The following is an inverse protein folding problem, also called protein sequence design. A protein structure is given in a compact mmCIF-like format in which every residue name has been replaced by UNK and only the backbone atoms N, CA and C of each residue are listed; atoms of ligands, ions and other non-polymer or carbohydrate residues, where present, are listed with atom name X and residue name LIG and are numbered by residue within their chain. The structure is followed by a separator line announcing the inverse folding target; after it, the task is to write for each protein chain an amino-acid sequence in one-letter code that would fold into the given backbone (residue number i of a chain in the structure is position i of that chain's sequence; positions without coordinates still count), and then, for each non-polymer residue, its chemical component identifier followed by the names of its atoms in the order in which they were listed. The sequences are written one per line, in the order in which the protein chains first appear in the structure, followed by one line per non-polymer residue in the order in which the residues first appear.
data_IF_882021477384
#
_entry.id   IF_882021477384
#
_cell.length_a   1.000
_cell.length_b   1.000
_cell.length_c   1.000
_cell.angle_alpha   90.00
_cell.angle_beta   90.00
_cell.angle_gamma   90.00
#
_symmetry.space_group_name_H-M   'P 1'
#
loop_
_entity.id
_entity.type
_entity.pdbx_description
1 polymer ?
#
# COMPACT_ATOMS: atom_id res chain seq x y z
N UNK A 1 -10.22 20.37 7.12
CA UNK A 1 -9.99 19.24 8.47
C UNK A 1 -11.81 18.73 8.25
N UNK A 2 -11.95 17.69 9.45
CA UNK A 2 -12.84 16.75 9.47
C UNK A 2 -13.00 17.20 11.27
N UNK A 3 -14.22 17.37 11.95
CA UNK A 3 -14.19 17.22 13.06
C UNK A 3 -13.72 16.15 14.22
N UNK A 4 -13.11 16.17 15.11
CA UNK A 4 -13.04 14.65 15.82
C UNK A 4 -14.06 13.54 15.30
N UNK A 5 -13.73 12.59 15.30
CA UNK A 5 -14.19 11.27 15.45
C UNK A 5 -13.92 10.18 16.41
N UNK A 6 -14.85 9.51 17.05
CA UNK A 6 -15.04 8.98 18.01
C UNK A 6 -14.83 7.39 17.49
N UNK A 7 -14.28 6.20 17.95
CA UNK A 7 -15.24 4.86 17.45
C UNK A 7 -13.99 4.37 16.87
N UNK A 8 -14.58 3.45 15.82
CA UNK A 8 -14.40 2.19 15.26
C UNK A 8 -13.05 2.77 14.09
N UNK A 9 -11.43 2.34 14.17
CA UNK A 9 -11.61 2.73 12.73
C UNK A 9 -12.05 2.39 11.38
N UNK A 10 -12.50 1.59 11.43
CA UNK A 10 -13.87 0.90 9.97
C UNK A 10 -14.61 2.43 9.45
N UNK A 11 -15.11 2.90 11.04
CA UNK A 11 -16.13 4.09 10.95
C UNK A 11 -15.20 5.13 9.85
N UNK A 12 -14.05 5.36 10.17
CA UNK A 12 -12.73 6.42 10.14
C UNK A 12 -13.09 5.85 8.66
N UNK A 13 -12.42 5.09 8.30
CA UNK A 13 -12.21 4.70 6.30
C UNK A 13 -13.51 4.80 6.15
N UNK A 14 -14.64 4.68 6.85
CA UNK A 14 -16.00 4.95 5.69
C UNK A 14 -16.24 6.38 5.48
N UNK A 15 -16.14 7.60 6.43
CA UNK A 15 -15.72 8.61 6.55
C UNK A 15 -14.85 8.89 5.43
N UNK A 16 -13.36 8.83 5.36
CA UNK A 16 -12.66 9.08 4.31
C UNK A 16 -13.30 8.47 2.92
N UNK A 17 -13.84 7.59 2.65
CA UNK A 17 -14.50 6.63 1.24
C UNK A 17 -15.80 7.84 1.05
N UNK A 18 -16.31 8.16 1.95
CA UNK A 18 -17.59 8.86 0.92
C UNK A 18 -17.27 10.70 1.33
N UNK A 19 -15.71 11.10 1.84
CA UNK A 19 -15.89 11.80 1.51
C UNK A 19 -14.71 12.09 -0.02
N UNK A 20 -14.22 11.21 -0.32
CA UNK A 20 -13.31 10.84 -1.74
C UNK A 20 -14.30 10.30 -2.93
N UNK A 21 -15.27 9.90 -2.74
CA UNK A 21 -16.50 9.42 -3.28
C UNK A 21 -17.17 11.38 -3.43
N UNK A 22 -17.38 11.93 -2.78
CA UNK A 22 -18.02 13.31 -2.58
C UNK A 22 -17.32 14.27 -3.71
N UNK A 23 -15.58 14.01 -3.32
CA UNK A 23 -14.30 14.49 -4.47
C UNK A 23 -14.40 14.58 -5.61
N UNK A 24 -15.06 13.34 -6.01
CA UNK A 24 -15.01 12.64 -7.46
C UNK A 24 -16.27 12.83 -8.46
N UNK A 25 -17.58 12.98 -7.52
CA UNK A 25 -18.70 13.30 -7.89
C UNK A 25 -18.48 14.94 -8.62
N UNK A 26 -17.74 15.27 -8.05
CA UNK A 26 -17.59 16.94 -8.49
C UNK A 26 -16.79 17.26 -9.81
N UNK A 27 -16.52 15.99 -10.44
CA UNK A 27 -15.41 15.62 -11.55
C UNK A 27 -14.04 16.94 -11.77
N UNK A 28 -13.81 17.56 -10.91
CA UNK A 28 -12.70 18.77 -10.18
C UNK A 28 -11.69 17.94 -9.47
N UNK A 29 -11.60 16.80 -9.48
CA UNK A 29 -9.99 15.96 -8.61
C UNK A 29 -9.82 14.94 -9.51
N UNK A 30 -8.57 15.14 -9.80
CA UNK A 30 -7.63 14.09 -10.74
C UNK A 30 -8.12 12.88 -10.14
N UNK A 31 -7.79 11.77 -11.46
CA UNK A 31 -7.74 10.05 -10.48
C UNK A 31 -6.84 9.53 -10.68
N UNK A 32 -6.39 8.69 -9.77
CA UNK A 32 -5.40 7.64 -9.81
C UNK A 32 -5.09 8.16 -7.75
N UNK A 33 -4.23 7.06 -7.94
CA UNK A 33 -3.04 7.34 -6.80
C UNK A 33 -2.23 8.04 -6.18
N UNK A 34 -2.28 8.50 -4.77
CA UNK A 34 -2.33 9.95 -4.49
C UNK A 34 -2.36 11.44 -4.87
N UNK A 35 -3.49 11.16 -6.18
CA UNK A 35 -4.23 12.55 -5.98
C UNK A 35 -4.97 12.91 -4.85
N UNK A 36 -5.89 12.28 -4.33
CA UNK A 36 -6.26 12.83 -3.34
C UNK A 36 -5.22 12.16 -1.88
N UNK A 37 -5.05 13.54 -1.30
CA UNK A 37 -4.02 13.47 -0.13
C UNK A 37 -4.83 13.30 1.06
N UNK A 38 -4.36 12.36 2.14
CA UNK A 38 -4.82 12.56 3.71
C UNK A 38 -4.06 12.56 4.78
N UNK A 39 -4.04 13.04 5.58
CA UNK A 39 -3.39 12.98 6.73
C UNK A 39 -4.30 12.96 8.13
N UNK A 40 -3.92 11.90 9.01
CA UNK A 40 -4.95 11.45 10.19
C UNK A 40 -4.15 11.79 11.22
N UNK A 41 -4.51 12.39 12.14
CA UNK A 41 -4.56 12.58 13.64
C UNK A 41 -5.33 11.87 14.49
N UNK A 42 -4.32 11.10 15.37
CA UNK A 42 -5.03 9.88 15.90
C UNK A 42 -4.14 10.66 17.18
N UNK A 43 -5.26 10.35 18.37
CA UNK A 43 -4.96 10.38 19.71
C UNK A 43 -6.13 9.73 20.59
N UNK A 44 -5.30 9.22 21.79
CA UNK A 44 -5.75 8.17 22.61
C UNK A 44 -6.17 8.99 24.03
N UNK A 45 -6.67 8.90 25.30
CA UNK A 45 -6.88 9.36 26.41
C UNK A 45 -5.51 9.27 27.05
N UNK A 46 -4.96 10.40 27.42
CA UNK A 46 -3.73 10.40 27.98
C UNK A 46 -2.75 10.40 27.20
N UNK A 47 -2.80 9.98 25.79
CA UNK A 47 -1.79 10.07 24.72
C UNK A 47 -1.19 11.30 24.16
N UNK A 48 -0.76 11.32 23.26
CA UNK A 48 -0.47 12.57 22.37
C UNK A 48 -1.42 12.83 21.33
N UNK A 49 -1.22 14.08 20.70
CA UNK A 49 -1.58 14.09 19.16
C UNK A 49 -0.92 14.02 18.14
N UNK A 50 -0.99 12.57 17.42
CA UNK A 50 -0.11 12.22 16.43
C UNK A 50 -0.40 12.12 15.23
N UNK A 51 0.66 12.76 13.91
CA UNK A 51 -0.05 13.08 13.17
C UNK A 51 0.70 12.07 11.83
N UNK A 52 -0.10 11.48 11.18
CA UNK A 52 0.42 10.32 10.38
C UNK A 52 0.17 10.61 8.84
N UNK A 53 1.12 10.96 8.27
CA UNK A 53 1.38 11.40 7.20
C UNK A 53 1.50 10.06 5.88
N UNK A 54 1.09 10.04 4.79
CA UNK A 54 1.17 9.51 3.50
C UNK A 54 -0.12 8.06 3.81
N UNK A 55 -1.27 8.21 4.29
CA UNK A 55 -2.13 6.98 4.27
C UNK A 55 -3.15 7.41 3.06
N UNK A 56 -1.93 6.85 1.81
CA UNK A 56 -3.08 6.87 0.38
C UNK A 56 -3.90 6.05 0.17
N UNK A 57 -3.77 4.88 0.62
CA UNK A 57 -5.09 3.80 0.41
C UNK A 57 -5.65 3.12 1.74
N UNK A 58 -7.21 3.44 1.24
CA UNK A 58 -7.99 3.65 2.59
C UNK A 58 -7.92 1.65 2.98
N UNK A 59 -7.80 0.68 2.19
CA UNK A 59 -7.57 -0.27 3.00
C UNK A 59 -6.26 -0.82 4.15
N UNK A 60 -5.49 0.48 4.25
CA UNK A 60 -4.07 0.39 5.49
C UNK A 60 -4.59 1.18 6.36
N UNK A 61 -5.75 2.18 6.49
CA UNK A 61 -6.20 3.29 7.31
C UNK A 61 -6.77 2.66 8.53
N UNK A 62 -7.65 1.17 8.16
CA UNK A 62 -8.01 0.49 9.91
C UNK A 62 -6.55 0.49 10.77
N UNK A 63 -5.77 -0.58 9.59
CA UNK A 63 -4.22 -0.77 10.40
C UNK A 63 -3.45 0.05 10.69
N UNK A 64 -3.27 1.45 10.58
CA UNK A 64 -2.58 2.33 10.88
C UNK A 64 -3.15 3.09 11.97
N UNK A 65 -4.19 2.98 12.01
CA UNK A 65 -5.26 3.22 13.35
C UNK A 65 -5.04 2.86 14.58
N UNK A 66 -5.26 1.62 14.11
CA UNK A 66 -4.98 0.74 15.40
C UNK A 66 -3.56 0.40 15.99
N UNK A 67 -2.50 0.70 14.81
CA UNK A 67 -1.15 0.23 15.47
C UNK A 67 -1.05 1.35 16.10
N UNK A 68 -1.19 2.62 15.79
CA UNK A 68 -0.94 3.30 16.36
C UNK A 68 -1.60 4.07 17.46
N UNK A 69 -2.54 3.78 17.54
CA UNK A 69 -3.41 3.24 19.11
C UNK A 69 -2.99 2.78 20.00
N UNK A 70 -2.50 1.52 19.61
CA UNK A 70 -1.48 0.59 20.33
C UNK A 70 -0.36 0.85 20.57
N UNK A 71 0.09 1.74 19.81
CA UNK A 71 1.72 2.20 20.41
C UNK A 71 1.64 3.49 21.26
N UNK A 72 0.76 4.36 20.85
CA UNK A 72 0.32 5.06 22.44
C UNK A 72 0.35 4.51 23.05
N UNK A 73 -0.52 3.79 23.96
CA UNK A 73 -1.33 2.80 25.05
C UNK A 73 0.06 1.91 25.37
N UNK A 74 0.79 1.81 24.30
CA UNK A 74 2.06 0.56 24.81
C UNK A 74 3.15 1.55 25.45
N UNK A 75 3.53 3.09 24.89
CA UNK A 75 4.67 3.69 25.32
C UNK A 75 4.08 4.57 26.48
N UNK A 76 2.38 4.45 26.53
CA UNK A 76 1.61 5.30 28.05
C UNK A 76 2.19 4.08 29.18
N UNK A 77 2.02 2.84 29.27
CA UNK A 77 2.56 1.74 30.20
C UNK A 77 4.20 1.65 30.59
N UNK A 78 5.03 1.87 29.15
CA UNK A 78 6.39 2.13 29.68
C UNK A 78 6.90 3.44 30.54
N UNK A 79 5.75 4.59 29.97
CA UNK A 79 5.99 6.13 30.69
C UNK A 79 5.64 5.34 32.50
N UNK A 80 4.47 4.80 32.41
CA UNK A 80 4.19 4.92 34.09
C UNK A 80 5.56 3.70 34.69
N UNK A 81 6.17 2.87 34.07
CA UNK A 81 6.92 2.17 34.52
C UNK A 81 8.19 2.99 34.85
N UNK A 82 8.58 3.54 33.71
CA UNK A 82 9.75 4.57 34.01
C UNK A 82 9.46 5.38 35.34
N UNK A 83 8.17 6.29 35.50
CA UNK A 83 7.80 6.96 36.68
C UNK A 83 8.26 6.36 38.08
N UNK A 84 7.64 5.20 37.75
CA UNK A 84 8.17 4.24 39.31
C UNK A 84 9.47 3.75 39.54
N UNK A 85 10.63 3.84 38.69
CA UNK A 85 11.89 3.77 38.89
C UNK A 85 12.73 4.27 39.62
N UNK A 86 12.14 5.83 39.41
CA UNK A 86 12.31 7.13 39.92
C UNK A 86 13.83 7.46 39.34
N UNK A 87 13.79 7.22 37.90
CA UNK A 87 14.68 7.86 36.84
C UNK A 87 14.35 9.62 36.82
N UNK A 88 15.90 10.52 36.47
CA UNK A 88 15.74 11.81 36.47
C UNK A 88 15.59 12.02 35.40
N UNK A 89 16.97 11.93 35.25
CA UNK A 89 18.00 12.95 33.66
C UNK A 89 18.73 11.77 33.20
N UNK A 90 19.58 12.47 32.24
CA UNK A 90 20.28 11.46 31.65
C UNK A 90 21.70 13.05 31.51
N UNK A 91 23.05 13.01 31.98
CA UNK A 91 23.88 14.17 31.34
C UNK A 91 24.71 13.71 31.02
N UNK A 92 24.55 14.37 29.74
CA UNK A 92 25.99 14.44 28.52
C UNK A 92 27.24 14.03 28.88
N UNK A 93 27.55 15.38 29.62
CA UNK A 93 28.98 15.31 30.23
C UNK A 93 29.33 14.07 31.57
N UNK A 94 28.43 12.99 31.91
CA UNK A 94 28.58 12.38 32.89
C UNK A 94 28.25 11.09 32.40
N UNK A 95 27.23 10.86 31.65
CA UNK A 95 26.89 9.35 31.19
C UNK A 95 26.89 8.79 29.69
N UNK A 96 27.97 9.91 28.81
CA UNK A 96 28.15 9.82 27.74
C UNK A 96 29.48 9.45 27.60
N UNK A 97 29.87 8.36 26.66
CA UNK A 97 31.52 8.01 26.76
C UNK A 97 31.91 7.13 25.68
N UNK A 98 33.29 7.51 25.37
CA UNK A 98 33.99 7.26 24.06
C UNK A 98 34.72 5.67 24.53
N UNK A 99 33.99 4.62 24.02
CA UNK A 99 34.07 3.60 24.33
C UNK A 99 35.03 2.70 22.78
N UNK A 100 35.08 3.50 21.85
CA UNK A 100 35.76 3.20 21.11
C UNK A 100 37.40 1.95 20.77
N UNK A 101 38.09 2.65 21.78
CA UNK A 101 38.98 1.23 22.32
C UNK A 101 38.62 0.31 22.69
N UNK A 102 37.43 0.23 23.10
CA UNK A 102 37.03 -1.17 24.23
C UNK A 102 36.19 -2.06 22.73
N UNK A 103 35.87 -1.44 22.38
CA UNK A 103 35.01 -2.03 20.81
C UNK A 103 35.69 -2.41 20.01
N UNK A 104 36.92 -2.19 19.80
CA UNK A 104 38.12 -2.54 18.77
C UNK A 104 37.67 -4.15 18.04
N UNK A 105 38.34 -5.01 18.73
CA UNK A 105 37.95 -6.11 19.06
C UNK A 105 36.51 -6.99 18.92
N UNK A 106 35.44 -6.36 19.23
CA UNK A 106 34.01 -6.57 19.13
C UNK A 106 33.83 -7.34 17.85
N UNK A 107 32.74 -8.54 17.86
CA UNK A 107 32.68 -9.33 17.04
C UNK A 107 31.20 -8.78 15.92
N UNK A 108 30.71 -7.78 16.03
CA UNK A 108 29.46 -7.33 15.72
C UNK A 108 30.12 -6.34 14.54
N UNK A 109 29.47 -7.06 13.36
CA UNK A 109 29.64 -7.05 11.82
C UNK A 109 29.50 -4.68 11.95
N UNK A 110 28.36 -4.83 12.43
CA UNK A 110 28.23 -3.24 12.31
C UNK A 110 29.30 -2.35 13.26
N UNK A 111 29.41 -2.81 14.39
CA UNK A 111 31.07 -2.12 14.95
C UNK A 111 32.28 -2.72 14.20
N UNK A 112 32.46 -3.18 13.61
CA UNK A 112 33.73 -3.47 12.65
C UNK A 112 33.56 -2.72 11.60
N UNK A 113 32.71 -2.09 10.91
CA UNK A 113 32.41 -1.10 9.76
C UNK A 113 32.20 -0.03 10.32
N UNK A 114 31.94 0.33 11.33
CA UNK A 114 32.29 1.69 11.83
C UNK A 114 33.27 1.75 12.06
N UNK A 115 34.79 0.94 12.38
CA UNK A 115 35.89 1.31 12.88
C UNK A 115 36.48 1.29 11.69
N UNK A 116 36.33 0.53 10.86
CA UNK A 116 36.65 0.51 9.60
C UNK A 116 36.81 2.11 8.75
N UNK A 117 35.32 2.40 8.85
CA UNK A 117 35.22 3.88 8.79
C UNK A 117 35.82 5.16 9.80
N UNK A 118 36.73 4.61 10.00
CA UNK A 118 37.31 5.54 11.38
C UNK A 118 36.41 6.69 12.44
N UNK A 119 34.82 5.66 12.11
CA UNK A 119 33.68 6.30 12.92
C UNK A 119 33.70 6.22 14.41
N UNK A 120 33.24 6.97 15.37
CA UNK A 120 33.42 6.80 16.95
C UNK A 120 31.83 6.07 17.53
N UNK A 121 32.46 5.21 18.27
CA UNK A 121 31.69 4.38 19.21
C UNK A 121 31.39 5.10 20.68
N UNK A 122 30.10 5.30 20.97
CA UNK A 122 30.07 5.79 22.50
C UNK A 122 28.90 4.85 23.14
N UNK A 123 29.32 4.79 24.42
CA UNK A 123 27.88 4.26 25.01
C UNK A 123 27.83 5.24 25.89
N UNK A 124 26.22 5.07 26.04
CA UNK A 124 24.98 5.67 27.06
C UNK A 124 24.84 5.49 28.23
N UNK A 125 25.13 5.50 29.59
CA UNK A 125 25.17 5.42 30.96
C UNK A 125 23.34 5.64 31.03
N UNK A 126 22.37 4.80 31.58
CA UNK A 126 20.75 4.93 31.69
C UNK A 126 20.77 4.48 32.99
N UNK A 127 20.71 5.59 33.90
CA UNK A 127 20.45 5.02 35.13
C UNK A 127 18.66 4.38 35.34
N UNK A 128 18.76 3.44 36.14
CA UNK A 128 17.27 2.96 36.53
C UNK A 128 16.63 2.19 35.55
N UNK A 129 17.02 2.18 34.29
CA UNK A 129 15.99 1.79 33.08
C UNK A 129 16.70 0.60 32.61
N UNK A 130 17.17 -0.33 33.32
CA UNK A 130 17.38 -1.77 32.90
C UNK A 130 15.75 -2.09 32.57
N UNK A 131 15.66 -3.33 31.22
CA UNK A 131 14.62 -4.13 31.31
C UNK A 131 13.65 -3.32 30.31
N UNK A 132 13.58 -1.77 30.30
CA UNK A 132 12.53 -1.11 30.09
C UNK A 132 12.63 -0.52 28.26
N UNK A 133 13.78 -0.49 27.69
CA UNK A 133 14.51 -0.70 26.43
C UNK A 133 13.52 -1.95 25.55
N UNK A 134 13.83 -3.24 26.21
CA UNK A 134 13.36 -4.16 25.74
C UNK A 134 12.20 -4.58 26.11
N UNK A 135 11.38 -3.91 27.03
CA UNK A 135 9.65 -4.34 27.07
C UNK A 135 9.02 -4.16 25.99
N UNK A 136 8.12 -4.28 25.68
CA UNK A 136 6.92 -5.18 24.48
C UNK A 136 5.52 -5.49 25.03
N UNK A 137 4.60 -4.17 25.36
CA UNK A 137 3.73 -3.86 25.97
C UNK A 137 2.66 -5.06 24.57
N UNK A 138 3.28 -4.44 23.91
CA UNK A 138 2.32 -4.68 22.28
C UNK A 138 3.65 -5.24 21.54
N UNK A 139 3.06 -6.15 20.14
CA UNK A 139 3.78 -6.61 19.31
C UNK A 139 4.49 -5.25 18.34
N UNK A 140 5.78 -5.71 18.17
CA UNK A 140 6.90 -4.39 18.17
C UNK A 140 6.85 -2.66 18.73
N UNK A 141 5.91 -2.79 19.66
CA UNK A 141 5.75 -1.33 20.21
C UNK A 141 6.81 -1.16 21.59
N UNK A 142 8.30 -0.95 21.73
CA UNK A 142 9.20 -0.65 22.26
C UNK A 142 9.89 0.24 22.26
N UNK A 143 10.45 1.12 23.91
CA UNK A 143 11.12 2.35 23.51
C UNK A 143 12.27 1.97 22.93
N UNK A 144 13.17 0.90 22.99
CA UNK A 144 14.18 0.70 21.67
C UNK A 144 14.05 0.61 20.51
N UNK A 145 12.94 0.47 19.87
CA UNK A 145 12.67 0.52 18.40
C UNK A 145 12.28 1.86 18.34
N UNK A 146 11.50 2.69 19.17
CA UNK A 146 11.43 4.48 19.04
C UNK A 146 12.90 4.86 18.52
N UNK A 147 13.68 4.54 19.73
CA UNK A 147 15.05 5.08 19.45
C UNK A 147 15.57 4.58 18.58
N UNK A 148 15.52 3.75 17.87
CA UNK A 148 16.00 2.84 16.75
C UNK A 148 15.52 3.87 15.74
N UNK A 149 14.30 4.22 15.31
CA UNK A 149 14.35 4.57 14.50
C UNK A 149 14.78 6.43 14.04
N UNK A 150 14.71 6.97 15.47
CA UNK A 150 14.95 8.25 15.49
C UNK A 150 16.31 8.75 15.21
N UNK A 151 17.04 7.81 15.70
CA UNK A 151 18.67 8.05 14.95
C UNK A 151 18.64 7.81 13.88
N UNK A 152 17.89 7.33 12.86
CA UNK A 152 18.38 7.32 11.21
C UNK A 152 18.26 8.40 10.50
N UNK A 153 17.51 9.37 11.08
CA UNK A 153 17.57 10.78 10.88
C UNK A 153 19.12 11.30 10.77
N UNK A 154 20.00 10.69 11.82
CA UNK A 154 21.56 11.25 11.93
C UNK A 154 21.84 10.51 10.28
N UNK A 155 21.75 9.79 9.96
CA UNK A 155 22.25 8.37 8.86
C UNK A 155 22.93 7.36 10.36
N UNK A 156 22.49 6.97 10.79
CA UNK A 156 23.15 5.91 12.07
C UNK A 156 21.83 4.87 11.61
N UNK A 157 22.35 3.53 11.49
CA UNK A 157 21.45 2.45 10.94
C UNK A 157 21.00 1.85 12.14
N UNK A 158 21.53 2.72 13.20
CA UNK A 158 20.64 2.11 14.59
C UNK A 158 21.85 2.07 15.72
N UNK A 159 20.37 1.44 17.06
CA UNK A 159 21.70 1.91 18.72
C UNK A 159 21.03 0.40 19.27
N UNK A 160 22.31 -0.06 19.46
CA UNK A 160 22.30 -1.52 20.71
C UNK A 160 21.97 -0.90 21.89
N UNK A 161 20.66 -1.61 22.73
CA UNK A 161 20.17 -1.60 23.39
C UNK A 161 20.92 -2.69 24.79
N UNK A 162 21.20 -2.82 26.12
CA UNK A 162 21.81 -3.63 27.25
C UNK A 162 20.71 -4.72 27.24
N UNK A 163 19.37 -4.48 27.27
CA UNK A 163 18.16 -5.21 27.61
C UNK A 163 18.23 -6.56 25.82
N UNK A 164 18.85 -6.26 24.85
CA UNK A 164 18.73 -7.43 23.73
C UNK A 164 20.14 -8.25 23.91
N UNK A 165 20.93 -7.69 24.47
CA UNK A 165 22.33 -8.01 24.64
C UNK A 165 22.98 -9.17 25.38
N UNK A 166 23.25 -10.49 25.24
CA UNK A 166 24.94 -10.39 24.12
C UNK A 166 23.72 -10.74 22.68
N UNK A 167 23.76 -10.07 21.98
CA UNK A 167 23.60 -10.04 20.58
C UNK A 167 23.99 -9.56 19.80
N UNK A 168 23.89 -9.84 17.95
CA UNK A 168 24.81 -8.93 17.13
C UNK A 168 26.11 -9.30 16.92
N UNK A 169 26.68 -10.11 17.46
CA UNK A 169 27.97 -10.03 17.61
C UNK A 169 28.92 -9.64 18.60
N UNK A 170 28.12 -8.70 19.85
CA UNK A 170 28.69 -8.45 20.83
C UNK A 170 28.10 -9.30 22.11
N UNK A 171 29.50 -10.05 22.52
CA UNK A 171 29.52 -10.97 23.43
C UNK A 171 29.42 -10.40 24.91
N UNK A 172 29.89 -11.74 25.81
CA UNK A 172 29.64 -11.14 27.41
C UNK A 172 30.94 -10.64 27.86
N UNK A 173 32.20 -10.87 26.81
CA UNK A 173 33.25 -10.24 27.16
C UNK A 173 33.26 -8.93 27.22
N UNK A 174 32.66 -8.03 25.67
CA UNK A 174 32.24 -7.10 25.24
C UNK A 174 31.90 -6.45 26.59
N UNK A 175 30.22 -6.92 26.48
CA UNK A 175 29.60 -6.08 27.21
C UNK A 175 30.24 -5.82 28.82
N UNK A 176 30.73 -6.91 29.75
CA UNK A 176 31.57 -6.64 30.72
C UNK A 176 32.89 -5.42 30.69
N UNK A 177 33.28 -5.22 29.70
CA UNK A 177 34.33 -4.12 29.41
C UNK A 177 33.40 -2.89 29.21
N UNK A 178 32.32 -2.76 28.44
CA UNK A 178 31.37 -1.80 28.57
C UNK A 178 31.08 -1.47 29.68
N UNK A 179 30.71 -2.15 30.68
CA UNK A 179 29.68 -2.32 31.87
C UNK A 179 30.37 -1.59 32.80
N UNK A 180 32.06 -2.21 32.87
CA UNK A 180 33.01 -1.23 33.77
C UNK A 180 33.21 -0.13 33.08
N UNK A 181 33.06 0.28 31.66
CA UNK A 181 33.72 1.76 31.83
C UNK A 181 32.65 2.75 31.89
N UNK A 182 31.65 2.32 32.10
CA UNK A 182 30.37 3.25 32.24
C UNK A 182 29.68 2.79 33.66
N UNK A 183 30.34 2.27 34.36
CA UNK A 183 29.73 2.10 35.68
C UNK A 183 28.70 1.70 35.99
N UNK A 184 28.38 0.78 35.55
CA UNK A 184 26.68 0.41 35.33
C UNK A 184 26.09 0.06 36.95
N UNK A 185 25.30 0.07 37.17
CA UNK A 185 25.00 -0.54 38.41
C UNK A 185 23.57 -1.57 38.51
N UNK A 186 23.25 -2.55 39.23
CA UNK A 186 22.33 -3.29 39.07
C UNK A 186 21.00 -3.03 38.49
N UNK A 187 20.35 -1.42 38.00
CA UNK A 187 19.52 -1.32 37.96
C UNK A 187 19.10 -0.29 36.71
N UNK A 188 20.58 -0.22 36.12
CA UNK A 188 20.89 0.78 34.73
C UNK A 188 20.81 -0.28 33.52
N UNK A 189 20.87 0.51 32.74
CA UNK A 189 20.62 0.26 30.94
C UNK A 189 22.10 1.06 30.61
N UNK A 190 22.14 0.75 29.43
CA UNK A 190 23.28 1.43 28.33
C UNK A 190 22.46 1.11 26.83
N UNK A 191 23.21 1.82 26.23
CA UNK A 191 23.18 2.07 25.06
C UNK A 191 24.22 2.18 24.48
N UNK A 192 24.56 1.74 22.76
CA UNK A 192 25.64 1.69 22.20
C UNK A 192 25.59 2.61 20.82
N UNK A 193 26.21 3.43 20.43
CA UNK A 193 25.54 3.91 19.45
C UNK A 193 27.26 4.06 18.43
N UNK A 194 26.83 3.83 17.19
CA UNK A 194 28.19 4.55 16.23
C UNK A 194 27.88 5.24 15.18
N UNK A 195 29.08 5.81 14.65
CA UNK A 195 28.95 7.13 13.67
C UNK A 195 29.92 8.13 13.67
N UNK A 196 29.69 8.86 12.66
CA UNK A 196 30.91 9.90 12.53
C UNK A 196 30.57 10.92 13.93
N UNK A 197 31.54 12.07 14.23
CA UNK A 197 31.58 12.61 15.45
C UNK A 197 30.25 13.55 15.66
N UNK A 198 30.36 14.16 14.62
CA UNK A 198 29.33 15.23 14.44
C UNK A 198 27.81 14.36 14.47
N UNK A 199 27.65 13.94 13.25
CA UNK A 199 25.76 13.06 13.94
C UNK A 199 25.67 12.64 14.81
N UNK A 200 26.79 11.53 15.36
CA UNK A 200 26.76 10.48 16.36
C UNK A 200 26.47 11.62 17.82
N UNK A 201 26.78 13.27 17.65
CA UNK A 201 26.63 13.46 18.68
C UNK A 201 25.09 14.46 18.93
N UNK A 202 24.77 14.52 17.48
CA UNK A 202 23.63 14.93 17.64
C UNK A 202 22.43 14.04 17.78
N UNK A 203 22.64 12.75 17.56
CA UNK A 203 22.16 11.99 17.68
C UNK A 203 21.54 11.87 19.43
N UNK A 204 22.78 11.04 19.75
CA UNK A 204 22.56 11.66 21.37
C UNK A 204 21.91 12.37 22.17
N UNK A 205 22.03 13.22 21.55
CA UNK A 205 21.18 14.66 22.24
C UNK A 205 19.89 14.52 22.09
N UNK A 206 19.56 13.79 20.72
CA UNK A 206 18.17 13.36 20.50
C UNK A 206 17.90 12.35 21.41
N UNK A 207 18.63 11.31 21.58
CA UNK A 207 18.06 10.39 22.40
C UNK A 207 17.76 10.39 23.85
N UNK A 208 18.58 11.42 24.66
CA UNK A 208 18.89 11.76 25.65
C UNK A 208 16.97 12.88 25.94
N UNK A 209 16.59 13.57 24.69
CA UNK A 209 15.76 14.00 24.75
C UNK A 209 14.53 12.75 24.77
N UNK A 210 14.20 11.96 23.77
CA UNK A 210 13.40 11.08 23.62
C UNK A 210 13.36 10.07 24.52
N UNK A 211 14.09 9.90 25.49
CA UNK A 211 14.14 9.16 27.20
C UNK A 211 13.78 10.35 27.91
N UNK A 212 13.71 11.77 27.79
CA UNK A 212 13.36 12.43 29.13
C UNK A 212 11.94 12.97 28.54
N UNK A 213 11.58 12.46 27.53
CA UNK A 213 9.96 12.94 27.14
C UNK A 213 9.47 11.09 27.26
N UNK A 214 10.21 10.33 27.44
CA UNK A 214 9.37 8.90 27.76
C UNK A 214 8.51 8.95 29.42
N UNK A 215 9.14 9.74 30.34
CA UNK A 215 8.28 10.05 31.14
C UNK A 215 7.09 10.29 30.94
N UNK A 216 6.53 11.52 29.75
CA UNK A 216 5.31 12.21 29.82
C UNK A 216 4.35 11.06 28.76
N UNK A 217 4.76 10.32 28.94
CA UNK A 217 4.40 9.31 27.42
C UNK A 217 4.60 9.17 26.26
N UNK A 218 3.63 9.56 25.07
CA UNK A 218 3.94 9.48 23.91
C UNK A 218 3.80 10.65 23.21
N UNK A 219 5.24 11.42 22.75
CA UNK A 219 5.24 12.81 22.49
C UNK A 219 4.23 13.03 21.19
N UNK A 220 3.78 14.18 21.44
CA UNK A 220 3.49 14.64 20.32
C UNK A 220 4.12 14.92 18.86
N UNK A 221 3.85 14.08 17.89
CA UNK A 221 5.22 13.73 16.62
C UNK A 221 4.55 13.78 15.60
N UNK A 222 4.88 14.14 14.48
CA UNK A 222 4.62 13.58 13.53
C UNK A 222 4.89 12.25 12.53
N UNK A 223 4.60 11.36 12.12
CA UNK A 223 4.62 10.22 11.77
C UNK A 223 4.63 9.63 10.59
N UNK A 224 5.02 9.03 9.59
CA UNK A 224 4.79 8.68 8.37
C UNK A 224 3.97 6.70 8.23
N UNK A 225 3.17 6.78 7.67
CA UNK A 225 2.43 5.71 7.27
C UNK A 225 3.72 4.45 6.29
N UNK A 226 3.57 3.29 6.53
CA UNK A 226 4.48 2.59 5.93
C UNK A 226 3.21 1.45 4.97
N UNK A 227 3.81 0.85 3.84
CA UNK A 227 2.63 -0.37 3.08
C UNK A 227 2.57 -1.35 4.21
N UNK A 228 3.21 -1.67 5.28
CA UNK A 228 3.08 -2.67 6.05
C UNK A 228 1.64 -1.66 7.05
N UNK A 229 1.44 -1.07 7.22
CA UNK A 229 0.21 -0.65 8.27
C UNK A 229 1.09 -0.11 9.71
N UNK A 230 2.03 0.02 9.75
CA UNK A 230 2.74 0.79 11.07
C UNK A 230 3.06 1.91 10.53
N UNK A 231 3.50 2.73 11.66
CA UNK A 231 3.96 4.32 11.34
C UNK A 231 5.43 4.25 11.94
N UNK A 232 6.30 4.90 11.33
CA UNK A 232 7.19 5.65 11.72
C UNK A 232 7.75 7.10 11.81
N UNK A 233 8.47 7.33 13.37
CA UNK A 233 8.98 8.70 13.02
C UNK A 233 9.28 9.60 12.41
N UNK A 234 8.62 10.62 11.73
CA UNK A 234 9.33 11.77 10.44
C UNK A 234 9.82 12.93 11.10
N UNK A 235 9.19 13.48 11.80
CA UNK A 235 9.73 14.44 12.86
C UNK A 235 9.00 15.08 14.23
N UNK A 236 9.28 16.06 14.72
CA UNK A 236 8.16 16.51 16.01
C UNK A 236 7.20 17.23 15.68
N UNK A 237 6.36 16.82 15.88
CA UNK A 237 5.17 18.14 15.59
C UNK A 237 5.09 19.21 15.92
N UNK A 238 5.27 20.37 14.50
CA UNK A 238 5.24 21.68 14.36
C UNK A 238 4.56 22.23 15.73
N UNK A 239 5.12 23.11 16.36
CA UNK A 239 4.52 23.92 17.67
C UNK A 239 3.91 25.58 17.33
N UNK A 240 2.72 25.51 18.30
CA UNK A 240 1.92 26.47 18.23
C UNK A 240 2.77 27.74 17.37
N UNK A 241 3.90 28.22 17.45
CA UNK A 241 4.68 28.74 16.55
C UNK A 241 4.62 28.75 14.95
N UNK A 242 3.89 28.03 14.67
CA UNK A 242 4.03 27.28 13.00
C UNK A 242 2.37 27.42 12.64
N UNK A 243 1.34 27.63 13.57
CA UNK A 243 -0.28 27.81 13.71
C UNK A 243 -0.56 29.15 14.17
N UNK A 244 0.10 30.32 13.70
CA UNK A 244 -0.84 32.08 13.68
C UNK A 244 -1.71 32.05 12.55
N UNK A 245 -2.69 33.12 12.65
CA UNK A 245 -3.90 33.29 12.22
C UNK A 245 -2.84 33.93 10.46
N UNK A 246 -3.56 33.42 9.79
CA UNK A 246 -3.40 33.78 8.44
C UNK A 246 -3.46 35.45 8.06
N UNK A 247 -2.84 36.31 7.71
CA UNK A 247 -2.54 37.46 7.67
C UNK A 247 -2.49 38.56 6.24
N UNK A 248 -2.05 37.53 5.46
CA UNK A 248 -2.36 37.99 4.22
C UNK A 248 -2.83 37.75 2.95
N UNK A 249 -3.69 36.62 3.50
CA UNK A 249 -5.22 36.66 2.93
C UNK A 249 -6.62 37.34 3.50
N UNK A 250 -7.15 38.65 2.09
CA UNK A 250 -8.09 38.86 3.27
C UNK A 250 -9.13 38.43 3.34
N UNK A 251 -10.23 38.65 4.72
CA UNK A 251 -11.62 38.48 4.67
C UNK A 251 -12.38 37.89 3.37
N UNK A 252 -12.82 36.73 3.26
CA UNK A 252 -13.39 36.44 2.01
C UNK A 252 -14.63 36.69 2.38
N UNK A 253 -15.75 37.51 1.58
CA UNK A 253 -16.94 37.59 2.58
C UNK A 253 -17.88 36.57 1.01
N UNK A 254 -18.50 35.79 1.94
CA UNK A 254 -19.54 35.07 0.90
C UNK A 254 -20.99 35.63 0.78
N UNK A 255 -21.54 35.79 -0.55
CA UNK A 255 -22.38 36.75 -0.43
C UNK A 255 -23.60 35.54 -0.79
N UNK A 256 -24.92 36.01 -0.75
CA UNK A 256 -26.25 35.20 -1.24
C UNK A 256 -26.75 34.74 -2.38
N UNK A 257 -25.82 35.41 -3.45
CA UNK A 257 -25.68 35.17 -4.90
C UNK A 257 -24.97 34.36 -5.23
N UNK A 258 -23.43 34.22 -4.57
CA UNK A 258 -22.62 33.16 -4.47
C UNK A 258 -23.29 31.54 -3.54
N UNK A 259 -23.60 31.67 -2.82
CA UNK A 259 -24.18 30.72 -2.25
C UNK A 259 -25.83 30.30 -2.76
N UNK A 260 -26.53 30.97 -3.90
CA UNK A 260 -27.16 30.22 -4.89
C UNK A 260 -26.68 29.73 -5.96
N UNK A 261 -25.79 29.56 -6.47
CA UNK A 261 -25.09 29.35 -7.67
C UNK A 261 -24.48 28.87 -7.36
N UNK A 262 -23.59 28.19 -6.38
CA UNK A 262 -22.96 27.04 -5.66
C UNK A 262 -23.72 26.02 -5.55
N UNK A 263 -25.44 26.05 -4.61
CA UNK A 263 -26.72 25.22 -4.84
C UNK A 263 -27.12 24.88 -5.89
N UNK A 264 -26.89 26.04 -7.11
CA UNK A 264 -27.96 25.52 -8.04
C UNK A 264 -26.79 24.49 -9.11
N UNK A 265 -25.17 24.26 -8.67
CA UNK A 265 -24.61 23.64 -8.90
C UNK A 265 -23.98 22.32 -8.91
N UNK A 266 -24.50 21.93 -7.28
CA UNK A 266 -24.26 21.11 -6.49
C UNK A 266 -24.36 19.80 -6.92
N UNK A 267 -23.09 19.64 -7.29
CA UNK A 267 -23.15 17.51 -8.26
C UNK A 267 -24.57 16.85 -7.44
N UNK A 268 -24.79 16.08 -8.16
CA UNK A 268 -25.71 14.68 -7.88
C UNK A 268 -24.66 13.82 -7.00
N UNK A 269 -25.40 13.39 -6.14
CA UNK A 269 -24.78 12.60 -5.07
C UNK A 269 -23.90 11.31 -5.61
N UNK A 270 -23.72 10.58 -4.91
CA UNK A 270 -22.88 9.07 -5.24
C UNK A 270 -23.53 8.41 -5.55
N UNK A 271 -24.61 7.98 -5.04
CA UNK A 271 -25.75 7.24 -5.16
C UNK A 271 -26.66 7.59 -6.49
N UNK A 272 -26.91 8.89 -6.91
CA UNK A 272 -27.54 9.11 -7.43
C UNK A 272 -26.72 8.78 -8.94
N UNK A 273 -25.52 9.31 -8.99
CA UNK A 273 -24.43 8.89 -10.31
C UNK A 273 -24.53 7.58 -10.37
N UNK A 274 -24.23 6.51 -9.61
CA UNK A 274 -24.53 5.10 -9.57
C UNK A 274 -25.94 4.74 -10.10
N UNK A 275 -26.70 4.97 -9.57
CA UNK A 275 -28.20 4.89 -10.26
C UNK A 275 -28.25 5.16 -11.74
N UNK A 276 -27.74 6.84 -12.06
CA UNK A 276 -27.94 6.50 -13.58
C UNK A 276 -26.52 6.32 -14.27
N UNK A 277 -25.87 5.75 -14.18
CA UNK A 277 -24.39 4.23 -14.41
C UNK A 277 -25.15 3.04 -14.96
N UNK A 278 -26.18 2.66 -14.19
CA UNK A 278 -26.82 1.41 -14.04
C UNK A 278 -28.14 1.58 -15.14
N UNK A 279 -28.64 2.95 -15.11
CA UNK A 279 -29.17 2.69 -16.21
C UNK A 279 -29.31 2.99 -17.66
N UNK A 280 -27.90 4.24 -17.23
CA UNK A 280 -27.81 4.76 -19.17
C UNK A 280 -26.65 3.11 -19.96
N UNK A 281 -26.17 2.39 -18.93
CA UNK A 281 -25.38 1.29 -19.48
C UNK A 281 -25.83 0.21 -19.15
N UNK A 282 -26.88 -0.16 -18.51
CA UNK A 282 -27.49 -1.54 -17.99
C UNK A 282 -26.41 -2.40 -17.43
N UNK A 283 -25.60 -1.87 -16.38
CA UNK A 283 -25.07 -2.50 -15.74
C UNK A 283 -25.61 -2.84 -14.72
N UNK A 284 -24.82 -3.68 -14.05
CA UNK A 284 -25.13 -4.17 -12.20
C UNK A 284 -24.65 -2.98 -11.39
N UNK A 285 -25.47 -2.84 -10.06
CA UNK A 285 -25.07 -1.99 -9.08
C UNK A 285 -23.24 -2.28 -8.82
N UNK A 286 -22.70 -3.13 -8.23
CA UNK A 286 -21.50 -3.71 -8.22
C UNK A 286 -20.90 -3.30 -9.36
N UNK A 287 -20.97 -3.13 -10.37
CA UNK A 287 -20.19 -2.59 -11.39
C UNK A 287 -19.78 -1.18 -11.77
N UNK A 288 -21.61 -1.04 -11.58
CA UNK A 288 -21.73 0.60 -11.36
C UNK A 288 -20.55 1.11 -10.47
N UNK A 289 -20.71 0.84 -9.10
CA UNK A 289 -19.65 1.37 -8.09
C UNK A 289 -18.19 0.84 -8.56
N UNK A 290 -17.41 -0.56 -8.74
CA UNK A 290 -16.24 -0.16 -9.46
C UNK A 290 -15.69 0.63 -10.22
N UNK A 291 -16.38 0.59 -11.58
CA UNK A 291 -16.09 1.43 -12.27
C UNK A 291 -16.16 2.91 -11.92
N UNK A 292 -17.51 3.19 -11.17
CA UNK A 292 -17.34 4.62 -10.65
C UNK A 292 -16.48 5.05 -9.77
N UNK A 293 -15.70 4.38 -9.51
CA UNK A 293 -14.23 4.62 -8.15
C UNK A 293 -12.79 4.22 -8.81
N UNK A 294 -12.89 3.38 -9.85
CA UNK A 294 -11.41 3.18 -10.24
C UNK A 294 -11.05 4.48 -11.52
N UNK A 295 -9.79 4.10 -11.59
CA UNK A 295 -9.46 5.37 -12.61
C UNK A 295 -10.05 5.09 -13.90
N UNK A 296 -10.47 4.24 -14.71
CA UNK A 296 -10.94 3.40 -15.60
C UNK A 296 -12.24 4.74 -16.13
N UNK A 297 -12.86 5.24 -15.41
CA UNK A 297 -14.25 6.01 -15.46
C UNK A 297 -14.35 6.51 -16.59
N UNK A 298 -13.62 7.37 -16.74
CA UNK A 298 -13.92 8.47 -18.13
C UNK A 298 -13.55 7.60 -19.61
N UNK A 299 -12.58 6.81 -19.31
CA UNK A 299 -12.24 5.62 -20.25
C UNK A 299 -13.13 5.03 -20.79
N UNK A 300 -13.73 4.28 -19.38
CA UNK A 300 -14.84 3.70 -19.93
C UNK A 300 -16.32 4.17 -20.52
N UNK A 301 -16.20 5.48 -19.93
CA UNK A 301 -17.63 6.72 -20.44
C UNK A 301 -16.81 6.62 -22.16
N UNK A 302 -16.27 7.29 -22.23
CA UNK A 302 -15.12 7.39 -23.78
C UNK A 302 -15.42 5.90 -24.68
N UNK A 303 -15.07 4.81 -23.93
CA UNK A 303 -15.38 3.41 -24.83
C UNK A 303 -16.73 3.61 -25.54
N UNK A 304 -17.64 3.47 -24.38
CA UNK A 304 -19.03 3.06 -24.26
C UNK A 304 -19.91 4.08 -25.31
N UNK A 305 -19.31 5.42 -25.48
CA UNK A 305 -19.74 6.35 -26.21
C UNK A 305 -19.26 6.10 -28.08
N UNK A 306 -17.97 5.85 -28.16
CA UNK A 306 -17.17 5.44 -29.03
C UNK A 306 -17.72 4.35 -30.00
N UNK A 307 -17.91 2.71 -29.55
CA UNK A 307 -17.86 1.57 -29.57
C UNK A 307 -19.13 0.98 -29.87
N UNK A 308 -19.43 -0.17 -29.86
CA UNK A 308 -21.15 -0.46 -29.74
C UNK A 308 -20.55 -1.58 -29.31
N UNK A 309 -19.44 -1.85 -28.14
CA UNK A 309 -19.55 -3.24 -27.18
C UNK A 309 -20.14 -2.91 -26.02
N UNK A 310 -20.26 -4.13 -25.41
CA UNK A 310 -21.24 -4.45 -24.20
C UNK A 310 -20.46 -3.51 -22.99
N UNK A 311 -21.70 -2.59 -22.70
CA UNK A 311 -21.01 -2.05 -21.02
C UNK A 311 -20.38 -3.03 -19.90
N UNK A 312 -21.72 -3.59 -19.94
CA UNK A 312 -21.17 -5.12 -18.71
C UNK A 312 -19.74 -5.42 -19.38
N UNK A 313 -19.48 -6.02 -20.20
CA UNK A 313 -18.09 -6.24 -20.80
C UNK A 313 -16.85 -5.18 -20.51
N UNK A 314 -17.61 -4.14 -21.37
CA UNK A 314 -15.87 -3.09 -21.21
C UNK A 314 -15.53 -2.74 -19.87
N UNK A 315 -16.68 -2.72 -18.32
CA UNK A 315 -16.24 -2.50 -17.29
C UNK A 315 -15.65 -3.24 -16.65
N UNK A 316 -16.19 -5.23 -16.77
CA UNK A 316 -15.82 -6.29 -16.69
C UNK A 316 -14.11 -6.29 -16.78
N UNK A 317 -13.74 -5.92 -18.10
CA UNK A 317 -12.33 -5.90 -18.55
C UNK A 317 -11.53 -4.56 -17.48
N UNK A 318 -12.11 -3.81 -17.75
CA UNK A 318 -11.16 -2.44 -17.23
C UNK A 318 -11.28 -2.52 -15.64
N UNK A 319 -12.10 -3.09 -14.88
CA UNK A 319 -12.25 -3.22 -13.38
C UNK A 319 -11.81 -4.69 -12.89
N UNK A 320 -11.55 -5.69 -13.48
CA UNK A 320 -11.38 -7.37 -13.39
C UNK A 320 -10.36 -7.87 -13.87
N UNK A 321 -10.26 -7.95 -15.77
CA UNK A 321 -8.75 -8.25 -15.65
C UNK A 321 -7.90 -7.44 -15.90
N UNK A 322 -7.68 -6.21 -15.97
CA UNK A 322 -6.44 -5.70 -15.72
C UNK A 322 -6.16 -5.81 -13.95
N UNK A 323 -6.96 -5.70 -13.15
CA UNK A 323 -7.12 -6.14 -11.81
C UNK A 323 -5.93 -7.73 -11.63
N UNK A 324 -6.54 -8.12 -12.17
CA UNK A 324 -6.29 -9.61 -12.27
C UNK A 324 -4.73 -10.21 -12.65
N UNK A 325 -4.80 -9.31 -13.91
CA UNK A 325 -3.00 -9.32 -14.46
C UNK A 325 -2.30 -8.42 -13.38
N UNK A 326 -2.74 -7.26 -12.81
CA UNK A 326 -1.36 -6.53 -11.13
C UNK A 326 -1.75 -7.86 -10.48
N UNK A 327 -2.12 -8.39 -10.24
CA UNK A 327 -2.34 -9.60 -8.74
C UNK A 327 -1.11 -10.57 -9.69
N UNK A 328 -0.67 -10.72 -10.69
CA UNK A 328 0.13 -11.83 -11.31
C UNK A 328 1.69 -10.93 -11.50
N UNK A 329 1.54 -9.92 -11.05
CA UNK A 329 2.61 -9.42 -10.83
C UNK A 329 3.09 -8.22 -12.26
N UNK A 330 2.30 -8.34 -13.35
CA UNK A 330 2.36 -7.32 -14.32
C UNK A 330 2.00 -6.05 -13.84
N UNK A 331 2.59 -5.15 -15.05
CA UNK A 331 2.67 -3.92 -14.62
C UNK A 331 1.64 -2.67 -15.45
N UNK A 332 0.58 -2.17 -15.07
CA UNK A 332 -0.54 -1.73 -15.60
C UNK A 332 -0.27 -0.61 -15.95
N UNK A 333 1.13 0.35 -15.42
CA UNK A 333 1.64 1.49 -15.98
C UNK A 333 2.02 1.69 -17.44
N UNK A 334 2.04 0.64 -17.92
CA UNK A 334 2.50 -0.04 -19.11
C UNK A 334 1.55 0.14 -20.02
N UNK A 335 0.57 -0.08 -19.99
CA UNK A 335 -0.79 -0.33 -20.62
C UNK A 335 -1.54 1.04 -20.50
N UNK A 336 -1.69 2.21 -21.46
CA UNK A 336 -2.19 3.42 -22.20
C UNK A 336 -3.44 3.07 -22.60
N UNK A 337 -4.15 4.28 -22.31
CA UNK A 337 -5.46 4.77 -22.68
C UNK A 337 -5.63 4.21 -23.98
N UNK A 338 -4.87 4.64 -25.02
CA UNK A 338 -4.99 5.23 -26.12
C UNK A 338 -4.57 3.12 -26.73
N UNK A 339 -4.11 2.62 -26.22
CA UNK A 339 -3.98 0.68 -26.09
C UNK A 339 -5.02 0.16 -25.98
N UNK A 340 -5.92 0.38 -24.75
CA UNK A 340 -7.09 0.10 -24.17
C UNK A 340 -7.95 0.25 -25.17
N UNK A 341 -8.34 1.69 -25.56
CA UNK A 341 -9.25 2.07 -26.80
C UNK A 341 -8.78 1.45 -28.20
N UNK A 342 -7.97 1.68 -28.81
CA UNK A 342 -7.49 0.30 -29.95
C UNK A 342 -7.50 -1.21 -29.79
N UNK A 343 -7.67 -2.02 -28.45
CA UNK A 343 -8.46 -3.24 -28.73
C UNK A 343 -9.52 -3.15 -28.58
N UNK A 344 -10.62 -2.88 -27.96
CA UNK A 344 -11.62 -2.15 -27.99
C UNK A 344 -12.15 -1.96 -29.62
N UNK A 345 -11.59 -1.21 -29.93
CA UNK A 345 -12.03 -0.71 -31.74
C UNK A 345 -11.60 -2.12 -32.21
N UNK A 346 -10.51 -3.28 -32.21
CA UNK A 346 -10.28 -4.16 -33.14
C UNK A 346 -11.64 -5.48 -32.61
N UNK A 347 -11.64 -5.27 -31.12
CA UNK A 347 -12.83 -6.09 -31.33
C UNK A 347 -14.15 -5.74 -31.78
N UNK A 348 -14.32 -4.78 -32.18
CA UNK A 348 -15.88 -4.06 -33.06
C UNK A 348 -15.58 -4.34 -34.11
N UNK A 349 -14.45 -4.20 -34.73
CA UNK A 349 -14.28 -4.51 -35.86
C UNK A 349 -14.17 -6.07 -36.25
N UNK A 350 -14.56 -7.00 -35.27
CA UNK A 350 -14.41 -8.57 -35.41
C UNK A 350 -12.74 -8.63 -35.90
N UNK A 351 -12.22 -8.09 -35.91
CA UNK A 351 -10.30 -8.61 -35.94
C UNK A 351 -9.90 -9.42 -34.88
N UNK A 352 -10.53 -9.08 -33.62
CA UNK A 352 -9.92 -10.11 -32.30
C UNK A 352 -11.26 -10.64 -31.38
N UNK A 353 -11.44 -11.39 -30.66
CA UNK A 353 -12.31 -12.04 -29.76
C UNK A 353 -11.81 -11.55 -28.26
N UNK A 354 -13.30 -12.00 -27.40
CA UNK A 354 -12.98 -11.60 -25.90
C UNK A 354 -12.03 -11.87 -25.34
N UNK A 355 -11.46 -12.91 -25.98
CA UNK A 355 -10.88 -13.94 -25.15
C UNK A 355 -9.47 -13.18 -25.42
N UNK A 356 -9.26 -12.70 -26.93
CA UNK A 356 -7.73 -12.09 -27.35
C UNK A 356 -7.41 -10.73 -26.25
N UNK A 357 -8.18 -9.91 -25.57
CA UNK A 357 -8.04 -9.00 -24.97
C UNK A 357 -7.01 -8.73 -23.66
N UNK A 358 -7.02 -10.27 -22.60
CA UNK A 358 -6.35 -10.34 -21.59
C UNK A 358 -4.85 -10.56 -22.19
N UNK A 359 -4.68 -11.56 -23.15
CA UNK A 359 -3.60 -11.98 -24.04
C UNK A 359 -2.56 -10.61 -24.59
N UNK A 360 -3.89 -9.65 -25.21
CA UNK A 360 -2.93 -8.70 -25.48
C UNK A 360 -2.30 -7.26 -24.00
N UNK A 361 -3.26 -7.37 -23.99
CA UNK A 361 -2.70 -7.04 -22.21
C UNK A 361 -1.66 -7.40 -21.54
N UNK A 362 -1.59 -8.94 -21.18
CA UNK A 362 -0.80 -9.44 -20.99
C UNK A 362 0.77 -8.90 -21.43
N UNK A 363 0.45 -9.51 -22.78
CA UNK A 363 2.10 -9.41 -23.99
C UNK A 363 2.54 -7.92 -23.49
N UNK A 364 1.82 -6.40 -23.56
CA UNK A 364 1.78 -4.94 -22.94
C UNK A 364 2.37 -4.97 -21.48
N UNK A 365 1.86 -5.65 -20.90
CA UNK A 365 1.95 -5.37 -19.40
C UNK A 365 3.27 -5.97 -18.81
N UNK A 366 3.50 -7.36 -19.76
CA UNK A 366 5.05 -7.81 -19.35
C UNK A 366 6.09 -7.40 -20.15
N UNK A 367 6.02 -6.38 -20.53
CA UNK A 367 7.09 -5.64 -21.79
C UNK A 367 7.22 -6.86 -22.90
N UNK A 368 6.53 -7.71 -23.37
CA UNK A 368 6.71 -8.65 -24.31
C UNK A 368 6.36 -7.54 -26.17
N UNK A 369 5.61 -6.92 -25.83
CA UNK A 369 5.31 -5.98 -26.58
C UNK A 369 5.01 -4.41 -26.42
N UNK A 370 5.29 -3.30 -27.37
CA UNK A 370 5.03 -2.19 -26.83
C UNK A 370 3.54 -1.25 -27.80
N UNK A 371 2.82 -2.23 -28.32
CA UNK A 371 1.93 -1.57 -28.88
C UNK A 371 0.68 -3.38 -29.08
N UNK A 372 -0.18 -2.88 -29.26
CA UNK A 372 -1.59 -4.03 -29.63
C UNK A 372 -1.08 -4.71 -30.67
N UNK A 373 -0.46 -3.71 -31.75
CA UNK A 373 -0.54 -4.79 -33.14
C UNK A 373 0.55 -5.76 -32.97
N UNK A 374 1.91 -5.34 -32.48
CA UNK A 374 3.09 -6.53 -31.66
C UNK A 374 2.19 -6.97 -30.88
N UNK A 375 1.63 -6.73 -29.70
CA UNK A 375 0.92 -7.92 -29.30
C UNK A 375 0.09 -8.89 -29.96
N UNK A 376 -0.66 -8.78 -30.78
CA UNK A 376 -0.94 -9.48 -31.56
C UNK A 376 0.09 -10.71 -32.06
N UNK A 377 0.86 -10.33 -32.89
CA UNK A 377 1.27 -10.64 -33.62
C UNK A 377 2.63 -11.86 -32.41
N UNK A 378 3.06 -11.08 -31.65
CA UNK A 378 3.72 -11.96 -30.66
C UNK A 378 2.95 -12.78 -29.85
N UNK A 379 1.41 -13.13 -29.51
CA UNK A 379 0.51 -14.06 -28.89
C UNK A 379 -0.62 -14.41 -30.56
N UNK A 380 0.19 -14.81 -31.56
CA UNK A 380 -0.26 -14.98 -32.53
C UNK A 380 -2.01 -15.42 -32.87
N UNK A 381 -1.92 -14.24 -31.82
CA UNK A 381 -3.66 -13.95 -32.27
C UNK A 381 -4.44 -13.40 -33.88
N UNK A 382 -3.96 -14.68 -34.96
CA UNK A 382 -4.50 -14.68 -36.10
C UNK A 382 -5.78 -15.48 -35.87
N UNK A 383 -7.05 -15.20 -36.61
CA UNK A 383 -8.53 -15.52 -36.40
C UNK A 383 -7.82 -16.32 -37.40
N UNK A 384 -8.35 -17.84 -37.25
CA UNK A 384 -8.38 -18.51 -38.21
C UNK A 384 -8.98 -18.63 -39.04
N UNK A 385 -8.53 -19.24 -40.42
CA UNK A 385 -9.95 -19.45 -41.38
C UNK A 385 -11.28 -20.54 -40.93
N UNK A 386 -12.10 -20.07 -41.34
CA UNK A 386 -13.28 -21.49 -41.19
C UNK A 386 -12.81 -23.21 -41.43
N UNK A 387 -12.05 -22.95 -42.39
CA UNK A 387 -11.24 -23.87 -42.86
C UNK A 387 -10.17 -24.91 -41.95
N UNK A 388 -9.70 -23.74 -41.33
CA UNK A 388 -8.66 -24.59 -40.00
C UNK A 388 -8.75 -24.49 -39.05
N UNK A 389 -10.53 -23.84 -38.78
CA UNK A 389 -11.03 -24.20 -37.40
C UNK A 389 -11.59 -25.50 -37.64
N UNK A 390 -12.41 -25.49 -38.44
CA UNK A 390 -13.45 -26.57 -38.81
C UNK A 390 -11.93 -28.15 -38.70
N UNK A 391 -11.10 -27.89 -39.28
CA UNK A 391 -9.97 -28.87 -39.14
C UNK A 391 -9.63 -29.55 -37.90
N UNK A 392 -9.29 -28.08 -36.78
CA UNK A 392 -8.77 -28.33 -35.57
C UNK A 392 -10.61 -29.09 -35.13
N UNK A 393 -11.39 -28.92 -34.97
CA UNK A 393 -12.63 -29.45 -34.51
C UNK A 393 -13.42 -30.79 -34.95
N UNK A 394 -13.30 -30.94 -36.58
CA UNK A 394 -12.78 -32.17 -36.38
C UNK A 394 -12.02 -33.48 -35.93
N UNK A 395 -10.80 -33.04 -35.89
CA UNK A 395 -9.64 -33.76 -35.01
C UNK A 395 -10.14 -34.20 -33.81
N UNK A 396 -10.75 -32.54 -32.35
CA UNK A 396 -11.31 -33.47 -31.36
C UNK A 396 -12.29 -34.01 -31.83
N UNK A 397 -13.17 -34.13 -32.45
CA UNK A 397 -14.52 -34.70 -32.61
C UNK A 397 -13.61 -36.44 -33.02
N UNK A 398 -12.90 -36.47 -33.49
CA UNK A 398 -12.37 -38.02 -33.78
C UNK A 398 -11.29 -38.44 -33.21
N UNK A 399 -10.65 -37.80 -31.94
CA UNK A 399 -10.32 -38.11 -30.79
C UNK A 399 -11.32 -38.84 -29.66
N UNK A 400 -12.32 -38.34 -29.51
CA UNK A 400 -12.95 -38.32 -28.61
C UNK A 400 -14.18 -38.99 -29.25
N UNK A 401 -14.77 -39.71 -30.12
CA UNK A 401 -15.50 -40.38 -30.62
C UNK A 401 -16.45 -41.11 -30.08
N UNK A 402 -16.04 -42.43 -29.45
CA UNK A 402 -16.19 -43.03 -28.35
C UNK A 402 -16.76 -41.96 -27.33
N UNK A 403 -16.59 -41.01 -26.74
CA UNK A 403 -17.09 -40.63 -25.44
C UNK A 403 -18.56 -39.83 -26.40
N UNK A 404 -18.21 -39.17 -27.18
CA UNK A 404 -19.41 -38.88 -28.29
C UNK A 404 -21.13 -39.47 -28.44
N UNK A 405 -20.32 -41.19 -28.54
CA UNK A 405 -21.30 -41.71 -29.09
C UNK A 405 -22.10 -42.19 -27.19
N UNK A 406 -21.20 -42.02 -26.47
CA UNK A 406 -21.69 -42.45 -24.94
C UNK A 406 -22.46 -41.51 -24.07
N UNK A 407 -22.26 -40.74 -24.58
CA UNK A 407 -22.47 -39.14 -23.57
C UNK A 407 -23.55 -38.05 -24.62
N UNK A 408 -23.07 -38.35 -25.83
CA UNK A 408 -24.58 -38.03 -26.79
C UNK A 408 -23.97 -36.68 -26.59
N UNK A 409 -24.95 -35.55 -26.58
CA UNK A 409 -25.21 -33.73 -26.18
C UNK A 409 -24.21 -33.64 -25.32
N UNK A 410 -24.21 -34.62 -24.14
CA UNK A 410 -23.55 -34.31 -22.49
C UNK A 410 -22.19 -33.87 -23.05
N UNK A 411 -21.08 -34.46 -24.06
CA UNK A 411 -20.02 -34.28 -24.42
C UNK A 411 -19.78 -33.16 -24.57
N UNK A 412 -20.51 -32.23 -25.25
CA UNK A 412 -20.63 -31.13 -25.88
C UNK A 412 -19.52 -30.22 -25.09
N UNK A 413 -19.73 -29.60 -23.72
CA UNK A 413 -19.32 -28.95 -22.41
C UNK A 413 -17.62 -29.35 -22.48
N UNK A 414 -17.32 -30.83 -22.29
CA UNK A 414 -16.07 -31.16 -21.90
C UNK A 414 -15.57 -30.73 -23.55
N UNK A 415 -15.72 -31.05 -24.93
CA UNK A 415 -15.59 -31.13 -25.80
C UNK A 415 -15.21 -29.60 -26.27
N UNK A 416 -16.23 -28.80 -25.69
CA UNK A 416 -16.10 -27.26 -25.56
C UNK A 416 -14.57 -26.56 -25.05
N UNK A 417 -14.32 -27.50 -23.78
CA UNK A 417 -13.37 -27.16 -23.18
C UNK A 417 -12.25 -27.44 -23.62
N UNK A 418 -12.01 -28.54 -24.68
CA UNK A 418 -10.59 -29.12 -25.13
C UNK A 418 -10.68 -28.10 -26.19
N UNK A 419 -11.64 -27.53 -27.37
CA UNK A 419 -11.50 -26.78 -28.60
C UNK A 419 -10.92 -25.13 -27.89
N UNK A 420 -12.16 -24.58 -26.89
CA UNK A 420 -11.01 -23.61 -26.32
C UNK A 420 -9.59 -23.91 -25.97
N UNK A 421 -9.28 -24.99 -25.34
CA UNK A 421 -7.78 -24.89 -25.19
C UNK A 421 -6.71 -24.65 -26.12
N UNK A 422 -7.46 -25.00 -27.37
CA UNK A 422 -6.68 -25.08 -28.50
C UNK A 422 -7.08 -24.06 -29.33
N UNK A 423 -8.00 -23.20 -29.28
CA UNK A 423 -8.25 -21.94 -30.48
C UNK A 423 -8.25 -20.89 -29.44
N UNK A 424 -8.13 -21.06 -28.50
CA UNK A 424 -8.24 -19.64 -27.49
C UNK A 424 -7.20 -18.59 -28.11
N UNK A 425 -8.16 -17.58 -28.37
CA UNK A 425 -8.19 -16.12 -29.16
C UNK A 425 -7.89 -16.12 -30.48
N UNK A 426 -8.42 -17.30 -30.99
CA UNK A 426 -7.87 -17.51 -32.54
C UNK A 426 -9.02 -17.53 -33.16
N UNK A 427 -10.81 -18.04 -32.10
CA UNK A 427 -11.81 -18.48 -32.71
C UNK A 427 -12.83 -17.76 -31.75
N UNK A 428 -14.67 -17.47 -32.10
CA UNK A 428 -15.47 -16.89 -31.00
C UNK A 428 -15.82 -17.97 -30.20
N UNK A 429 -16.21 -18.22 -29.30
CA UNK A 429 -16.63 -19.49 -28.21
C UNK A 429 -17.98 -19.58 -28.94
N UNK A 430 -18.65 -18.29 -29.24
CA UNK A 430 -20.46 -18.96 -29.97
C UNK A 430 -19.95 -19.39 -31.20
N UNK A 431 -19.08 -19.32 -31.83
CA UNK A 431 -18.83 -19.95 -33.35
C UNK A 431 -18.44 -21.49 -33.21
N UNK A 432 -17.11 -21.38 -32.38
CA UNK A 432 -17.24 -23.18 -32.09
C UNK A 432 -18.38 -23.79 -31.39
N UNK A 433 -18.77 -23.57 -30.43
CA UNK A 433 -19.71 -24.47 -30.09
C UNK A 433 -20.96 -24.72 -31.03
N UNK A 434 -21.80 -23.44 -31.77
CA UNK A 434 -22.30 -23.99 -33.11
C UNK A 434 -21.42 -24.92 -33.99
N UNK A 435 -20.62 -25.27 -34.44
CA UNK A 435 -19.80 -25.84 -34.96
C UNK A 435 -19.40 -27.24 -34.41
N UNK A 436 -19.03 -27.30 -32.76
CA UNK A 436 -19.45 -28.54 -32.35
C UNK A 436 -20.46 -28.93 -32.29
N UNK A 437 -21.68 -28.32 -32.38
CA UNK A 437 -23.10 -28.86 -31.93
C UNK A 437 -23.62 -29.43 -33.21
N UNK A 438 -23.47 -28.81 -33.88
CA UNK A 438 -23.89 -29.17 -35.71
C UNK A 438 -22.97 -30.70 -35.76
N UNK A 439 -21.61 -30.84 -35.25
CA UNK A 439 -20.76 -32.03 -36.10
C UNK A 439 -21.04 -33.19 -34.71
N UNK A 440 -21.78 -33.00 -33.80
CA UNK A 440 -22.00 -34.21 -32.66
C UNK A 440 -23.20 -34.24 -33.10
N UNK A 441 -24.14 -33.74 -33.21
CA UNK A 441 -25.39 -33.94 -34.26
C UNK A 441 -25.11 -34.62 -35.32
N UNK A 442 -24.35 -34.80 -36.62
CA UNK A 442 -24.04 -35.24 -37.60
C UNK A 442 -23.61 -36.68 -37.10
N UNK A 443 -22.97 -36.89 -35.93
CA UNK A 443 -22.14 -38.29 -35.71
C UNK A 443 -22.79 -39.08 -35.15
N UNK A 444 -24.01 -38.53 -34.70
CA UNK A 444 -25.59 -39.49 -33.92
C UNK A 444 -26.70 -39.59 -34.90
N UNK A 445 -26.43 -39.03 -35.72
CA UNK A 445 -28.04 -39.10 -36.85
C UNK A 445 -27.30 -40.38 -37.96
#
# INVERSE_FOLDING_TARGET
ALDPVEGDPKFVKDIALTLGRLLRVTKRVMRGIGTIRQDVNISIEGGGVIEVKGVQQLDQLEKIIEFEAKRQHGLKLISEKINQTGFTEISKNEDVFDITKIMQECNSKIIKKSIERKEKIFGVRIKKLKGLFGLEPYSDIRLGKEIGQLVRFFGIGGVFHSDELPNYGIEDGDIKQVTEKLDIQNNDAFLIIAGEKIPVSYAIDAIINRISLAKDGPPAETRAATQKGDTIFLRPRPGASRMYPETDIPTVKVTDEELFEVRSNIPKSWEKSIKELEEKYQINNQLAEQIFDSDYFELFERICSENQNSPNFVASVLCSTITNLERQGLDSGLLNNEQIISTFELLEQEKINKESIEMIFEQIMSKKANNVLEALENASITQLSENELDRILEEIIQKNKEKIQQEQMRSLSALMGLAMKEVRGKASGKIINQKLKEKIEKILN
#
